data_IF_002472055365
#
_entry.id   IF_002472055365
#
_cell.length_a   1.000
_cell.length_b   1.000
_cell.length_c   1.000
_cell.angle_alpha   90.00
_cell.angle_beta   90.00
_cell.angle_gamma   90.00
#
_symmetry.space_group_name_H-M   'P 1'
#
loop_
_entity.id
_entity.type
_entity.pdbx_description
1 polymer ?
#
# COMPACT_ATOMS: atom_id res chain seq x y z
N UNK A 1 -5.64 20.37 -19.29
CA UNK A 1 -5.87 19.95 -17.81
C UNK A 1 -7.10 20.06 -17.80
N UNK A 2 -7.44 18.05 -17.38
CA UNK A 2 -8.40 17.94 -17.24
C UNK A 2 -8.98 17.71 -15.57
N UNK A 3 -10.45 17.97 -14.99
CA UNK A 3 -10.76 17.84 -14.10
C UNK A 3 -10.21 16.67 -12.99
N UNK A 4 -9.93 15.50 -13.44
CA UNK A 4 -9.04 14.28 -12.94
C UNK A 4 -7.80 14.61 -12.51
N UNK A 5 -6.91 15.60 -13.65
CA UNK A 5 -5.51 15.90 -13.82
C UNK A 5 -5.35 16.86 -12.64
N UNK A 6 -6.54 18.17 -12.72
CA UNK A 6 -6.62 18.56 -11.55
C UNK A 6 -7.05 18.35 -9.78
N UNK A 7 -7.45 17.03 -9.82
CA UNK A 7 -7.85 16.59 -8.79
C UNK A 7 -6.66 15.69 -8.36
N UNK A 8 -5.82 15.30 -8.98
CA UNK A 8 -4.54 14.90 -8.77
C UNK A 8 -3.51 15.31 -8.37
N UNK A 9 -3.45 16.75 -8.97
CA UNK A 9 -2.42 17.56 -8.39
C UNK A 9 -2.61 18.19 -7.20
N UNK A 10 -3.46 18.10 -6.88
CA UNK A 10 -4.37 18.28 -5.42
C UNK A 10 -4.10 17.55 -4.42
N UNK A 11 -4.45 15.98 -4.79
CA UNK A 11 -3.71 15.13 -4.36
C UNK A 11 -2.45 14.79 -3.80
N UNK A 12 -1.74 15.09 -4.67
CA UNK A 12 -0.01 14.65 -5.20
C UNK A 12 0.36 16.02 -3.46
N UNK A 13 -0.22 16.96 -3.85
CA UNK A 13 0.40 17.87 -2.74
C UNK A 13 -0.25 17.75 -1.54
N UNK A 14 -1.50 17.11 -1.11
CA UNK A 14 -1.84 16.29 0.39
C UNK A 14 -0.53 15.25 0.35
N UNK A 15 -0.23 14.65 -0.64
CA UNK A 15 0.36 13.02 -0.49
C UNK A 15 1.96 13.70 -0.01
N UNK A 16 2.41 14.65 -0.33
CA UNK A 16 3.23 15.46 -0.33
C UNK A 16 3.82 16.04 1.00
N UNK A 17 2.97 16.01 2.17
CA UNK A 17 2.79 16.75 3.27
C UNK A 17 3.42 15.38 4.43
N UNK A 18 3.57 16.11 5.35
CA UNK A 18 4.29 15.42 5.93
C UNK A 18 3.76 13.87 7.23
N UNK A 19 4.10 12.65 7.73
CA UNK A 19 3.77 11.49 7.97
C UNK A 19 2.13 11.85 8.86
N UNK A 20 1.36 10.98 8.98
CA UNK A 20 0.03 11.34 9.64
C UNK A 20 -0.96 10.05 9.40
N UNK A 21 -1.66 9.71 10.68
CA UNK A 21 -2.82 8.76 10.53
C UNK A 21 -3.79 8.86 9.14
N UNK A 22 -4.27 7.67 8.70
CA UNK A 22 -5.28 7.62 7.56
C UNK A 22 -6.16 9.05 7.85
N UNK A 23 -6.88 9.28 9.12
CA UNK A 23 -8.00 10.03 9.10
C UNK A 23 -7.23 11.56 8.89
N UNK A 24 -5.84 11.77 9.54
CA UNK A 24 -5.36 12.96 8.99
C UNK A 24 -5.47 13.43 7.88
N UNK A 25 -5.13 12.28 7.20
CA UNK A 25 -4.79 12.44 5.39
C UNK A 25 -6.46 12.42 4.98
N UNK A 26 -7.26 11.83 5.66
CA UNK A 26 -8.84 12.16 5.05
C UNK A 26 -9.29 13.38 4.90
N UNK A 27 -8.93 14.31 6.77
CA UNK A 27 -8.85 15.23 6.60
C UNK A 27 -8.45 16.50 6.21
N UNK A 28 -7.33 16.40 5.61
CA UNK A 28 -6.77 17.20 4.64
C UNK A 28 -6.84 17.02 3.55
N UNK A 29 -7.49 16.17 2.47
CA UNK A 29 -8.08 15.99 0.88
C UNK A 29 -9.39 16.67 1.31
N UNK A 30 -10.73 16.56 2.68
CA UNK A 30 -11.49 17.55 2.54
C UNK A 30 -11.14 18.98 2.36
N UNK A 31 -10.38 19.29 3.10
CA UNK A 31 -9.80 20.38 2.94
C UNK A 31 -9.74 21.27 1.55
N UNK A 32 -8.58 20.15 0.72
CA UNK A 32 -8.34 20.50 -0.71
C UNK A 32 -9.66 20.27 -1.35
N UNK A 33 -10.40 19.36 -1.38
CA UNK A 33 -11.86 19.32 -1.65
C UNK A 33 -12.41 20.75 -1.83
N UNK A 34 -12.89 21.39 -0.76
CA UNK A 34 -12.97 22.37 -0.31
C UNK A 34 -12.73 23.86 -1.17
N UNK A 35 -11.03 23.66 -1.18
CA UNK A 35 -10.53 24.74 -1.74
C UNK A 35 -10.79 24.60 -3.00
N UNK A 36 -10.36 23.21 -3.90
CA UNK A 36 -11.23 23.57 -5.14
C UNK A 36 -12.60 24.32 -5.37
N UNK A 37 -13.35 24.13 -4.92
CA UNK A 37 -14.76 24.55 -4.91
C UNK A 37 -14.77 26.07 -4.93
N UNK A 38 -13.97 26.91 -3.49
CA UNK A 38 -14.81 27.84 -2.98
C UNK A 38 -13.42 28.68 -3.10
N UNK A 39 -12.25 28.78 -3.17
CA UNK A 39 -11.02 29.18 -2.94
C UNK A 39 -9.87 29.84 -3.98
N UNK A 40 -9.81 30.48 -4.29
CA UNK A 40 -8.71 31.22 -5.13
C UNK A 40 -7.50 31.89 -4.26
N UNK A 41 -7.69 31.46 -3.16
CA UNK A 41 -6.61 32.13 -2.03
C UNK A 41 -5.39 31.54 -2.13
N UNK A 42 -4.32 32.63 -2.03
CA UNK A 42 -2.90 32.42 -1.97
C UNK A 42 -1.82 31.27 -0.69
N UNK A 43 -2.68 30.01 -0.55
CA UNK A 43 -2.47 29.64 0.54
C UNK A 43 -1.57 28.13 -0.40
N UNK A 44 -2.28 28.19 -1.74
CA UNK A 44 -1.96 27.35 -2.64
C UNK A 44 -0.55 27.05 -3.36
N UNK A 45 0.54 26.23 -3.37
CA UNK A 45 0.99 26.56 -4.24
C UNK A 45 1.06 27.17 -5.69
N UNK A 46 1.91 27.92 -6.63
CA UNK A 46 1.57 28.73 -7.20
C UNK A 46 1.31 28.29 -8.46
N UNK A 47 1.87 26.82 -9.42
CA UNK A 47 1.17 26.19 -9.76
C UNK A 47 -0.47 25.48 -10.11
N UNK A 48 -0.43 25.38 -8.52
CA UNK A 48 -1.96 24.69 -8.60
C UNK A 48 -2.87 26.13 -8.78
N UNK A 49 -2.77 26.86 -7.64
CA UNK A 49 -3.24 28.10 -7.85
C UNK A 49 -3.56 28.87 -9.33
N UNK A 50 -2.46 28.66 -9.92
CA UNK A 50 -2.70 29.09 -11.79
C UNK A 50 -3.68 28.06 -12.31
N UNK A 51 -3.88 26.70 -11.77
CA UNK A 51 -4.48 25.78 -12.10
C UNK A 51 -5.37 26.03 -11.98
N UNK A 52 -6.16 26.22 -11.25
CA UNK A 52 -7.42 26.62 -10.42
C UNK A 52 -8.06 28.11 -11.15
N UNK A 53 -7.11 28.93 -11.59
CA UNK A 53 -7.46 30.15 -12.03
C UNK A 53 -8.22 29.85 -13.66
N UNK A 54 -7.36 29.26 -13.93
CA UNK A 54 -7.72 28.67 -15.66
C UNK A 54 -8.81 27.49 -15.73
N UNK A 55 -9.23 26.70 -14.67
CA UNK A 55 -10.13 25.93 -14.15
C UNK A 55 -11.69 26.55 -14.66
N UNK A 56 -12.54 25.83 -15.40
CA UNK A 56 -14.05 26.48 -15.34
C UNK A 56 -14.47 26.05 -14.08
N UNK A 57 -16.06 26.90 -13.82
CA UNK A 57 -16.48 26.54 -12.71
C UNK A 57 -17.31 25.01 -12.26
N UNK A 58 -17.34 24.55 -13.72
CA UNK A 58 -17.72 22.69 -13.74
C UNK A 58 -16.76 21.93 -13.55
N UNK A 59 -15.18 22.31 -14.08
CA UNK A 59 -13.89 21.59 -13.85
C UNK A 59 -13.77 21.69 -12.73
N UNK A 60 -13.86 22.61 -11.66
CA UNK A 60 -13.60 22.69 -10.41
C UNK A 60 -14.47 22.15 -9.43
N UNK A 61 -15.68 22.00 -9.63
CA UNK A 61 -17.00 20.64 -9.25
C UNK A 61 -16.22 19.24 -9.47
N UNK A 62 -16.33 19.17 -10.82
CA UNK A 62 -16.09 18.11 -11.31
C UNK A 62 -14.37 17.09 -10.41
N UNK A 63 -13.50 18.00 -10.04
CA UNK A 63 -12.41 18.08 -9.56
C UNK A 63 -12.39 17.55 -8.26
N UNK A 64 -13.32 18.17 -7.46
CA UNK A 64 -13.52 18.34 -6.12
C UNK A 64 -14.45 17.39 -5.58
N UNK A 65 -15.45 16.97 -6.62
CA UNK A 65 -16.20 15.69 -6.38
C UNK A 65 -14.52 13.99 -6.56
N UNK A 66 -13.71 14.00 -7.09
CA UNK A 66 -12.94 13.51 -7.25
C UNK A 66 -12.21 13.04 -6.24
N UNK A 67 -11.35 14.32 -5.53
CA UNK A 67 -10.98 14.66 -4.14
C UNK A 67 -12.17 13.80 -3.20
N UNK A 68 -13.32 13.66 -3.29
CA UNK A 68 -14.09 13.20 -2.10
C UNK A 68 -14.46 11.94 -2.32
N UNK A 69 -14.60 11.41 -3.52
CA UNK A 69 -14.30 9.96 -4.25
C UNK A 69 -13.16 9.49 -3.86
N UNK A 70 -11.82 9.99 -3.50
CA UNK A 70 -10.51 9.45 -3.53
C UNK A 70 -10.60 8.71 -1.96
N UNK A 71 -11.21 10.29 -0.91
CA UNK A 71 -11.66 9.92 0.24
C UNK A 71 -12.33 9.02 0.95
N UNK A 72 -13.92 8.83 0.27
CA UNK A 72 -14.33 7.51 -0.04
C UNK A 72 -13.81 6.39 0.44
N UNK A 73 -12.69 6.01 -0.82
CA UNK A 73 -12.04 4.94 -1.12
C UNK A 73 -10.70 4.67 -0.54
N UNK A 74 -10.59 5.62 0.10
CA UNK A 74 -9.07 5.43 1.58
C UNK A 74 -9.98 4.96 2.27
N UNK A 75 -11.10 5.74 3.07
CA UNK A 75 -11.72 4.95 4.33
C UNK A 75 -12.52 3.68 3.72
N UNK A 76 -12.96 3.00 2.77
CA UNK A 76 -13.17 1.89 2.72
C UNK A 76 -11.80 1.04 2.61
N UNK A 77 -10.65 0.85 1.95
CA UNK A 77 -9.81 0.48 1.66
C UNK A 77 -9.11 -0.12 3.16
N UNK A 78 -9.51 1.07 3.98
CA UNK A 78 -8.59 1.24 5.42
C UNK A 78 -9.04 1.59 6.50
N UNK A 79 -10.18 0.97 6.28
CA UNK A 79 -11.77 1.19 7.47
C UNK A 79 -10.92 0.24 8.41
N UNK A 80 -10.96 0.73 10.03
CA UNK A 80 -10.53 0.12 11.23
C UNK A 80 -9.36 -0.48 11.47
N UNK A 81 -8.13 0.41 10.88
CA UNK A 81 -6.76 -0.01 10.58
C UNK A 81 -6.31 1.51 11.24
N UNK A 82 -5.30 0.82 12.32
CA UNK A 82 -4.44 2.17 12.60
C UNK A 82 -3.13 2.26 12.41
N UNK A 83 -3.26 2.56 10.68
CA UNK A 83 -2.19 2.81 9.81
C UNK A 83 -1.03 4.11 9.55
N UNK A 84 -0.74 4.61 8.82
CA UNK A 84 0.03 5.85 8.75
C UNK A 84 0.33 5.55 7.49
N UNK A 85 -0.15 7.08 6.78
CA UNK A 85 0.01 7.38 5.48
C UNK A 85 1.44 8.00 5.60
N UNK A 86 2.40 7.82 5.01
CA UNK A 86 3.77 8.67 4.53
C UNK A 86 4.45 8.37 3.28
N UNK A 87 4.83 9.38 2.61
CA UNK A 87 5.95 8.97 1.55
C UNK A 87 6.95 8.23 2.19
N UNK A 88 7.12 6.91 1.03
CA UNK A 88 8.49 6.38 1.21
C UNK A 88 9.36 6.61 0.06
N UNK A 89 10.11 5.77 0.14
CA UNK A 89 11.15 5.39 -0.29
C UNK A 89 10.94 5.00 -1.87
N UNK A 90 11.79 5.28 -3.12
CA UNK A 90 11.08 4.75 -4.06
C UNK A 90 11.44 3.11 -4.63
N UNK A 91 9.98 3.06 -4.53
CA UNK A 91 10.02 1.24 -4.99
C UNK A 91 9.01 0.51 -4.23
N UNK A 92 8.94 1.22 -2.75
CA UNK A 92 7.90 1.31 -1.83
C UNK A 92 6.84 1.07 -1.77
N UNK A 93 5.86 0.18 -1.43
CA UNK A 93 4.60 0.72 -1.50
C UNK A 93 3.84 0.81 -0.30
N UNK A 94 4.68 0.35 0.31
CA UNK A 94 4.27 -0.07 2.08
C UNK A 94 5.42 -0.54 3.14
N UNK A 95 5.42 -0.27 4.16
CA UNK A 95 6.60 -0.55 5.28
C UNK A 95 5.84 -1.24 6.51
N UNK A 96 6.05 -2.34 7.09
CA UNK A 96 5.66 -3.01 8.23
C UNK A 96 6.77 -3.26 8.65
N UNK A 97 6.95 -3.48 10.01
CA UNK A 97 8.12 -4.13 10.81
C UNK A 97 7.60 -5.65 11.44
N UNK A 98 8.13 -6.21 11.33
CA UNK A 98 7.86 -7.70 11.96
C UNK A 98 6.87 -7.61 13.35
N UNK A 99 6.46 -8.74 13.73
CA UNK A 99 6.36 -8.35 15.44
C UNK A 99 5.77 -6.92 15.78
N UNK A 100 5.11 -5.84 14.96
CA UNK A 100 4.89 -5.19 15.20
C UNK A 100 3.45 -4.77 14.72
N UNK A 101 2.48 -3.40 15.13
CA UNK A 101 1.18 -2.86 15.17
C UNK A 101 1.55 -1.79 14.33
N UNK A 102 2.53 -1.73 13.82
CA UNK A 102 2.87 -0.35 12.69
C UNK A 102 2.62 -0.51 11.35
N UNK A 103 1.83 -0.20 10.33
CA UNK A 103 1.91 -0.06 9.07
C UNK A 103 1.99 1.32 8.59
N UNK A 104 3.13 1.72 7.48
CA UNK A 104 3.03 2.72 6.69
C UNK A 104 2.64 2.29 5.37
N UNK A 105 2.18 3.41 5.03
CA UNK A 105 1.48 3.05 3.20
C UNK A 105 2.32 4.30 2.85
N UNK A 106 2.87 4.66 1.57
CA UNK A 106 3.00 5.41 0.29
C UNK A 106 1.48 5.57 -0.35
N UNK A 107 0.85 6.92 0.02
CA UNK A 107 -0.53 7.52 -0.67
C UNK A 107 -0.10 7.32 -2.06
N UNK A 108 0.98 7.98 -2.88
CA UNK A 108 1.02 7.88 -4.16
C UNK A 108 1.41 6.59 -4.80
N UNK A 109 1.84 5.20 -3.98
CA UNK A 109 1.52 3.89 -4.02
C UNK A 109 0.10 3.49 -4.39
N UNK A 110 -0.65 4.11 -4.16
CA UNK A 110 -2.01 3.37 -4.46
C UNK A 110 -3.02 3.95 -5.39
N UNK A 111 -2.63 4.78 -5.97
CA UNK A 111 -2.98 5.74 -6.90
C UNK A 111 -3.52 4.73 -8.48
N UNK A 112 -4.72 5.00 -8.92
CA UNK A 112 -5.16 4.17 -10.00
C UNK A 112 -5.39 4.68 -11.48
N UNK A 113 -5.59 4.18 -12.60
CA UNK A 113 -6.03 4.91 -14.10
C UNK A 113 -7.40 5.94 -13.98
N UNK A 114 -8.34 4.64 -13.19
CA UNK A 114 -9.57 5.23 -13.61
C UNK A 114 -10.12 6.47 -12.50
N UNK A 115 -9.09 6.35 -11.67
CA UNK A 115 -9.34 7.69 -10.24
C UNK A 115 -8.33 8.16 -10.00
N UNK A 116 -8.61 8.40 -8.79
CA UNK A 116 -7.16 9.19 -8.04
C UNK A 116 -6.62 8.19 -7.53
N UNK A 117 -7.40 7.22 -6.36
CA UNK A 117 -7.00 5.98 -5.74
C UNK A 117 -8.02 4.59 -6.52
N UNK A 118 -6.91 3.87 -6.62
CA UNK A 118 -6.82 2.52 -6.90
C UNK A 118 -6.85 1.49 -5.22
N UNK A 119 -8.30 1.26 -4.61
CA UNK A 119 -8.86 1.26 -3.85
C UNK A 119 -8.37 -0.71 -4.12
N UNK A 120 -8.43 -1.14 -4.72
CA UNK A 120 -8.24 -2.62 -4.76
C UNK A 120 -6.50 -2.99 -4.40
N UNK A 121 -5.82 -1.88 -5.39
CA UNK A 121 -4.39 -2.17 -5.18
C UNK A 121 -3.89 -1.76 -3.28
N UNK A 122 -4.79 -0.53 -2.78
CA UNK A 122 -4.45 -0.58 -2.05
C UNK A 122 -4.83 -1.85 -0.59
N UNK A 123 -6.35 -2.30 -0.67
CA UNK A 123 -6.37 -3.08 -0.11
C UNK A 123 -5.07 -4.41 -0.40
N UNK A 124 -4.62 -4.74 -1.21
CA UNK A 124 -3.99 -5.77 -1.50
C UNK A 124 -2.42 -5.16 -0.99
N UNK A 125 -1.99 -4.40 -0.48
CA UNK A 125 -0.85 -3.79 -0.16
C UNK A 125 -1.10 -3.80 1.60
N UNK A 126 -2.49 -3.05 2.12
CA UNK A 126 -2.54 -3.61 3.23
C UNK A 126 -2.20 -4.56 3.71
N UNK A 127 -3.16 -6.20 2.90
CA UNK A 127 -2.70 -7.43 3.01
C UNK A 127 -1.90 -7.81 3.42
N UNK A 128 -0.79 -7.35 2.12
CA UNK A 128 1.03 -7.43 2.78
C UNK A 128 1.43 -7.21 3.83
N UNK A 129 1.43 -5.96 4.20
CA UNK A 129 1.84 -5.23 5.16
C UNK A 129 1.24 -6.22 6.65
N UNK A 130 -0.10 -6.73 6.75
CA UNK A 130 -0.69 -6.97 8.06
C UNK A 130 -0.35 -8.21 7.72
N UNK A 131 0.57 -9.20 7.01
CA UNK A 131 1.21 -10.53 7.16
C UNK A 131 2.26 -10.30 7.72
N UNK A 132 3.31 -9.47 7.22
CA UNK A 132 4.57 -9.20 8.01
C UNK A 132 4.09 -8.46 9.73
N UNK A 133 3.10 -7.97 10.11
CA UNK A 133 2.91 -7.76 10.98
C UNK A 133 2.63 -9.31 12.24
N UNK A 134 2.29 -10.17 11.22
CA UNK A 134 1.90 -11.32 11.90
C UNK A 134 3.35 -12.24 11.93
N UNK A 135 4.48 -11.92 11.74
CA UNK A 135 5.67 -13.08 11.18
C UNK A 135 6.73 -12.58 12.47
N UNK A 136 6.91 -13.46 12.96
CA UNK A 136 8.36 -13.37 13.91
C UNK A 136 9.56 -12.99 13.06
N UNK A 137 10.07 -12.26 14.42
CA UNK A 137 11.50 -12.02 13.63
C UNK A 137 12.69 -13.10 14.03
N UNK A 138 12.50 -14.25 14.86
CA UNK A 138 13.20 -15.12 14.75
C UNK A 138 12.84 -16.10 13.83
N UNK A 139 14.16 -16.89 13.62
CA UNK A 139 14.22 -17.92 12.12
C UNK A 139 14.77 -18.97 12.85
N UNK A 140 14.41 -20.31 12.15
CA UNK A 140 15.05 -21.48 13.19
C UNK A 140 15.85 -21.51 12.00
N UNK A 141 16.37 -20.68 10.46
CA UNK A 141 17.21 -21.08 9.44
C UNK A 141 17.67 -19.91 9.21
N UNK A 142 18.35 -19.63 8.10
CA UNK A 142 18.97 -18.31 7.69
C UNK A 142 18.86 -18.34 6.22
N UNK A 143 18.16 -19.57 5.81
CA UNK A 143 17.94 -19.90 4.28
C UNK A 143 17.09 -20.89 3.99
N UNK A 144 16.72 -21.12 3.18
CA UNK A 144 15.05 -22.36 2.99
C UNK A 144 15.12 -22.82 1.48
N UNK A 145 15.09 -24.10 1.13
CA UNK A 145 15.23 -24.71 0.15
C UNK A 145 13.64 -25.10 -0.52
N UNK A 146 12.47 -24.41 -1.74
CA UNK A 146 11.55 -24.65 -1.83
C UNK A 146 11.66 -25.23 -2.76
N UNK A 147 11.21 -26.41 -3.31
CA UNK A 147 11.11 -27.26 -4.03
C UNK A 147 12.95 -26.74 -4.76
N UNK A 148 13.64 -26.42 -5.74
CA UNK A 148 14.99 -26.52 -6.56
C UNK A 148 15.39 -25.43 -6.22
N UNK A 149 15.08 -23.90 -5.64
CA UNK A 149 15.37 -22.92 -5.43
C UNK A 149 15.44 -22.37 -3.94
N UNK A 150 16.79 -22.38 -3.68
CA UNK A 150 16.98 -21.88 -2.03
C UNK A 150 16.87 -20.29 -2.17
N UNK A 151 16.21 -19.54 -1.21
CA UNK A 151 15.62 -18.24 -0.82
C UNK A 151 16.47 -17.94 0.78
N UNK A 152 16.87 -16.75 1.07
CA UNK A 152 16.98 -16.29 2.44
C UNK A 152 15.68 -16.24 2.97
N UNK A 153 16.07 -15.94 4.03
CA UNK A 153 14.65 -16.75 4.93
C UNK A 153 13.78 -14.90 4.82
N UNK A 154 14.03 -13.72 4.47
CA UNK A 154 13.45 -12.66 4.60
C UNK A 154 12.53 -12.67 3.15
N UNK A 155 13.39 -13.43 2.35
CA UNK A 155 12.56 -13.54 0.62
C UNK A 155 11.92 -14.40 1.43
N UNK A 156 11.83 -15.15 2.05
CA UNK A 156 10.24 -16.43 2.28
C UNK A 156 9.13 -15.80 3.22
N UNK A 157 9.94 -14.49 4.00
CA UNK A 157 9.17 -13.39 4.47
C UNK A 157 8.37 -12.28 3.50
N UNK A 158 8.49 -12.48 2.34
CA UNK A 158 8.19 -11.70 1.32
C UNK A 158 7.29 -12.30 0.38
N UNK A 159 7.53 -13.96 -0.23
CA UNK A 159 6.58 -15.05 -0.35
C UNK A 159 5.25 -15.10 0.24
N UNK A 160 5.51 -15.19 1.63
CA UNK A 160 4.10 -15.08 2.39
C UNK A 160 3.95 -14.29 2.39
N UNK A 161 4.05 -13.03 2.48
CA UNK A 161 2.78 -11.52 2.42
C UNK A 161 2.86 -11.54 1.14
N UNK A 162 3.07 -11.39 0.28
CA UNK A 162 2.89 -11.55 -1.05
C UNK A 162 1.68 -12.56 -1.40
N UNK A 163 1.68 -13.55 -1.05
CA UNK A 163 0.65 -14.64 -1.06
C UNK A 163 -0.73 -14.64 -0.86
N UNK A 164 -1.14 -13.75 0.00
CA UNK A 164 -1.98 -13.26 0.46
C UNK A 164 -2.82 -12.00 -0.35
N UNK A 165 -2.35 -11.32 -1.43
CA UNK A 165 -2.20 -10.25 -2.00
C UNK A 165 -3.29 -11.05 -3.26
N UNK A 166 -4.13 -10.20 -3.42
CA UNK A 166 -5.36 -10.94 -4.92
C UNK A 166 -4.78 -10.31 -6.07
N UNK A 167 -4.23 -9.40 -5.95
CA UNK A 167 -3.50 -8.70 -7.38
C UNK A 167 -2.15 -8.63 -7.32
N UNK A 168 -1.29 -9.00 -8.33
CA UNK A 168 -0.09 -8.51 -8.03
C UNK A 168 0.58 -7.69 -9.51
N UNK A 169 -0.48 -7.05 -10.28
CA UNK A 169 -0.38 -6.58 -11.66
C UNK A 169 0.57 -5.46 -11.34
N UNK A 170 0.40 -4.75 -9.89
CA UNK A 170 1.09 -3.39 -9.26
C UNK A 170 2.80 -3.89 -8.93
N UNK A 171 2.79 -5.23 -8.36
CA UNK A 171 4.29 -5.67 -8.09
C UNK A 171 5.20 -5.18 -9.26
N UNK A 172 6.46 -4.55 -8.44
CA UNK A 172 7.68 -4.40 -9.33
C UNK A 172 8.00 -6.19 -10.17
N UNK A 173 8.98 -5.99 -10.50
CA UNK A 173 9.64 -7.19 -11.04
C UNK A 173 9.89 -7.84 -9.93
N UNK A 174 11.25 -7.55 -9.79
CA UNK A 174 11.40 -8.27 -8.73
C UNK A 174 10.75 -8.93 -7.46
N UNK A 175 9.83 -8.10 -6.82
CA UNK A 175 8.19 -8.99 -6.09
C UNK A 175 7.46 -9.38 -7.34
N UNK A 176 7.26 -9.99 -8.25
CA UNK A 176 6.77 -10.51 -9.10
C UNK A 176 7.35 -12.23 -9.39
N UNK A 177 8.46 -12.19 -8.71
CA UNK A 177 9.25 -13.57 -8.30
C UNK A 177 8.47 -13.97 -7.71
N UNK A 178 8.71 -13.33 -6.52
CA UNK A 178 8.29 -13.96 -5.44
C UNK A 178 6.63 -14.63 -5.39
N UNK A 179 5.63 -13.76 -5.95
CA UNK A 179 4.05 -14.45 -6.20
C UNK A 179 4.66 -15.96 -7.13
N UNK A 180 5.53 -16.29 -7.71
CA UNK A 180 5.51 -17.33 -8.45
C UNK A 180 5.84 -18.83 -7.65
N UNK A 181 6.02 -18.92 -5.95
CA UNK A 181 5.92 -19.74 -4.86
C UNK A 181 4.52 -19.60 -4.39
N UNK A 182 3.74 -20.48 -4.24
CA UNK A 182 2.78 -20.99 -3.70
C UNK A 182 2.71 -21.01 -2.41
N UNK A 183 2.38 -20.39 -1.10
CA UNK A 183 2.12 -20.61 -0.01
C UNK A 183 0.60 -20.78 0.32
N UNK A 184 0.14 -21.62 1.20
CA UNK A 184 -1.13 -21.70 1.34
C UNK A 184 -1.32 -21.39 2.49
N UNK A 185 -2.39 -20.94 3.61
CA UNK A 185 -2.79 -20.72 5.20
C UNK A 185 -1.44 -21.56 5.98
N UNK A 186 -1.33 -22.57 5.91
CA UNK A 186 -0.72 -23.96 6.69
C UNK A 186 0.50 -23.03 6.67
N UNK A 187 1.23 -23.05 5.21
CA UNK A 187 2.18 -22.60 4.86
C UNK A 187 3.15 -20.95 5.78
N UNK A 188 1.56 -19.93 5.72
CA UNK A 188 2.65 -18.76 6.42
C UNK A 188 2.58 -18.97 7.75
N UNK A 189 1.59 -19.78 8.37
CA UNK A 189 1.55 -19.76 9.83
C UNK A 189 2.96 -20.65 10.64
N UNK A 190 3.80 -21.45 9.26
CA UNK A 190 5.26 -21.19 9.94
C UNK A 190 6.39 -20.48 9.37
N UNK A 191 6.15 -19.81 8.48
CA UNK A 191 6.31 -18.39 8.34
C UNK A 191 6.48 -17.69 9.53
N UNK A 192 5.06 -17.36 10.26
CA UNK A 192 4.86 -16.42 11.28
C UNK A 192 5.30 -17.04 12.39
N UNK A 193 5.47 -18.39 12.94
CA UNK A 193 5.82 -18.78 13.51
C UNK A 193 7.40 -19.09 13.89
N UNK A 194 8.33 -18.52 12.24
CA UNK A 194 10.11 -18.74 12.57
C UNK A 194 10.41 -19.94 11.97
N UNK A 195 9.08 -21.04 11.54
CA UNK A 195 9.98 -22.31 11.43
C UNK A 195 9.76 -22.74 10.01
N UNK A 196 11.29 -21.98 10.06
CA UNK A 196 11.78 -22.23 8.39
C UNK A 196 12.07 -23.50 7.70
N UNK A 197 12.54 -24.54 9.20
CA UNK A 197 13.04 -25.64 8.53
C UNK A 197 11.80 -26.73 8.50
N UNK A 198 10.94 -26.38 9.01
CA UNK A 198 9.81 -27.21 9.04
C UNK A 198 9.33 -26.86 7.56
N UNK A 199 8.82 -25.74 7.43
CA UNK A 199 8.15 -25.22 5.99
C UNK A 199 9.63 -25.80 5.15
N UNK A 200 10.67 -25.75 4.95
CA UNK A 200 11.62 -26.76 3.89
C UNK A 200 11.18 -28.21 3.45
N UNK A 201 11.09 -28.88 4.53
CA UNK A 201 10.61 -30.34 4.83
C UNK A 201 9.54 -30.83 4.00
N UNK A 202 8.54 -30.00 4.47
CA UNK A 202 6.54 -30.37 4.03
C UNK A 202 7.13 -29.81 2.80
N UNK A 203 7.32 -28.58 1.92
CA UNK A 203 7.77 -28.14 0.43
C UNK A 203 8.23 -28.89 -0.38
N UNK A 204 9.66 -29.79 0.29
CA UNK A 204 9.94 -30.54 -0.47
C UNK A 204 9.32 -31.83 -0.28
N UNK A 205 8.20 -32.56 0.43
CA UNK A 205 7.73 -33.69 0.82
C UNK A 205 8.32 -34.54 1.68
N UNK A 206 9.47 -33.90 2.62
CA UNK A 206 9.56 -34.79 3.42
C UNK A 206 8.80 -34.75 4.87
N UNK A 207 7.86 -35.84 5.22
CA UNK A 207 7.35 -35.66 6.50
C UNK A 207 8.24 -35.33 8.02
N UNK A 208 8.73 -34.64 8.81
CA UNK A 208 9.19 -34.26 9.68
C UNK A 208 8.35 -35.86 10.88
N UNK A 209 9.68 -36.55 10.91
CA UNK A 209 9.24 -37.72 11.65
C UNK A 209 9.41 -37.17 12.97
N UNK A 210 8.16 -37.03 13.92
CA UNK A 210 8.13 -36.85 15.14
C UNK A 210 8.38 -37.84 15.94
#
# INVERSE_FOLDING_TARGET
>A
MTSLELAQAFYDDAAQRQEGKVDSFNAELARQSHRVREDLTGSVRSELAVALEYATPQERIAAAYEIDHARGELKQAFCGSSLTLKKLDDDVAGEAQLDADVICIDPCKITGGDGIIDRHKAEDILAHEKEHTQQSFEADADSVTLGSETWQVDEVREIAAVSVQKRVDFLSERYRTFSRVTMDAHDRSLVRAGRFRQLEAEKNGFALST
#
